data_IF_162370700734
#
_entry.id   IF_162370700734
#
_cell.length_a   1.000
_cell.length_b   1.000
_cell.length_c   1.000
_cell.angle_alpha   90.00
_cell.angle_beta   90.00
_cell.angle_gamma   90.00
#
_symmetry.space_group_name_H-M   'P 1'
#
loop_
_entity.id
_entity.type
_entity.pdbx_description
1 polymer ?
#
# COMPACT_ATOMS: atom_id res chain seq x y z
N UNK A 1 42.54 4.19 5.79
CA UNK A 1 43.32 3.75 4.45
C UNK A 1 44.29 4.68 4.18
N UNK A 2 45.61 4.51 4.18
CA UNK A 2 46.59 5.43 3.96
C UNK A 2 46.79 5.75 2.13
N UNK A 3 46.55 7.00 2.20
CA UNK A 3 46.90 7.79 1.09
C UNK A 3 48.46 7.65 0.68
N UNK A 4 48.53 6.64 -0.46
CA UNK A 4 49.98 6.90 -0.94
C UNK A 4 50.66 8.04 -1.65
N UNK A 5 51.49 8.79 -0.38
CA UNK A 5 51.88 10.06 -1.35
C UNK A 5 53.18 9.77 -2.32
N UNK A 6 52.83 10.03 -3.30
CA UNK A 6 54.10 9.96 -4.40
C UNK A 6 54.81 11.25 -4.60
N UNK A 7 55.99 10.70 -4.15
CA UNK A 7 57.35 11.65 -4.01
C UNK A 7 57.40 12.81 -5.28
N UNK A 8 57.17 14.23 -4.86
CA UNK A 8 57.68 15.29 -5.76
C UNK A 8 59.01 15.35 -6.14
N UNK A 9 58.97 15.42 -7.51
CA UNK A 9 60.31 15.48 -8.26
C UNK A 9 61.29 16.68 -7.89
N UNK A 10 62.06 16.66 -6.77
CA UNK A 10 62.91 17.53 -6.15
C UNK A 10 63.85 18.16 -7.51
N UNK A 11 64.01 19.12 -7.37
CA UNK A 11 65.55 19.95 -7.91
C UNK A 11 66.16 20.48 -6.59
N UNK A 12 67.49 20.92 -7.22
CA UNK A 12 68.31 21.57 -6.33
C UNK A 12 68.40 22.80 -5.80
N UNK A 13 67.26 23.49 -5.47
CA UNK A 13 66.98 24.72 -4.96
C UNK A 13 65.39 24.64 -3.97
N UNK A 14 65.57 24.23 -3.57
CA UNK A 14 64.60 24.01 -2.15
C UNK A 14 63.17 24.55 -2.52
N UNK A 15 62.60 24.49 -4.12
CA UNK A 15 61.05 25.32 -4.37
C UNK A 15 60.68 23.94 -5.00
N UNK A 16 59.15 23.27 -4.87
CA UNK A 16 58.73 22.44 -5.00
C UNK A 16 58.22 22.69 -6.46
N UNK A 17 58.21 22.04 -7.29
CA UNK A 17 57.68 22.34 -8.83
C UNK A 17 55.84 22.77 -8.66
N UNK A 18 55.25 23.21 -9.48
CA UNK A 18 53.76 23.65 -9.16
C UNK A 18 53.44 22.30 -10.01
N UNK A 19 52.51 21.74 -9.48
CA UNK A 19 51.79 20.78 -9.99
C UNK A 19 51.54 20.82 -11.57
N UNK A 20 51.10 19.83 -12.69
CA UNK A 20 50.94 20.30 -13.75
C UNK A 20 49.79 20.66 -14.05
N UNK A 21 49.50 21.16 -15.00
CA UNK A 21 48.20 22.51 -15.41
C UNK A 21 47.09 21.30 -15.82
N UNK A 22 46.98 20.57 -16.00
CA UNK A 22 46.45 19.68 -15.92
C UNK A 22 45.55 19.00 -14.95
N UNK A 23 46.24 18.63 -13.86
CA UNK A 23 46.22 18.24 -12.76
C UNK A 23 45.88 19.34 -11.44
N UNK A 24 45.90 20.00 -11.61
CA UNK A 24 45.55 22.12 -10.94
C UNK A 24 44.44 22.03 -11.60
N UNK A 25 43.82 22.26 -12.85
CA UNK A 25 42.67 22.04 -13.25
C UNK A 25 41.10 21.11 -12.84
N UNK A 26 42.18 19.55 -12.63
CA UNK A 26 41.28 18.52 -11.91
C UNK A 26 40.73 19.05 -10.39
N UNK A 27 41.97 19.11 -10.03
CA UNK A 27 42.19 20.09 -7.94
C UNK A 27 40.92 20.99 -7.92
N UNK A 28 40.62 21.63 -8.80
CA UNK A 28 40.00 22.93 -9.04
C UNK A 28 38.42 22.63 -9.40
N UNK A 29 38.22 21.60 -10.42
CA UNK A 29 36.86 21.42 -10.90
C UNK A 29 36.60 20.56 -9.31
N UNK A 30 37.35 19.38 -9.01
CA UNK A 30 37.11 18.95 -8.12
C UNK A 30 36.93 19.49 -6.59
N UNK A 31 37.52 20.53 -6.47
CA UNK A 31 37.62 21.41 -4.91
C UNK A 31 35.47 21.30 -4.85
N UNK A 32 35.14 20.76 -3.84
CA UNK A 32 33.81 21.37 -3.03
C UNK A 32 33.96 21.84 -2.27
N UNK A 33 34.95 22.49 -1.36
CA UNK A 33 35.18 23.26 -0.48
C UNK A 33 34.56 24.61 -0.62
N UNK A 34 34.10 25.50 -1.39
CA UNK A 34 33.34 26.49 -2.14
C UNK A 34 31.74 26.30 -1.92
N UNK A 35 31.55 25.09 -2.72
CA UNK A 35 30.05 24.63 -2.35
C UNK A 35 29.64 23.93 -0.56
N UNK A 36 30.41 23.74 -0.12
CA UNK A 36 30.36 23.40 0.96
C UNK A 36 30.31 24.39 2.32
N UNK A 37 30.62 25.12 1.64
CA UNK A 37 30.81 26.49 2.58
C UNK A 37 29.59 27.76 2.31
N UNK A 38 29.33 26.88 0.70
CA UNK A 38 27.81 27.93 0.42
C UNK A 38 27.18 27.53 1.36
N UNK A 39 26.82 25.64 1.55
CA UNK A 39 26.19 25.15 2.15
C UNK A 39 25.41 25.26 3.68
N UNK A 40 27.20 25.21 3.60
CA UNK A 40 27.01 25.56 5.68
C UNK A 40 26.66 27.26 6.07
N UNK A 41 26.97 28.08 5.01
CA UNK A 41 26.14 29.59 5.09
C UNK A 41 24.93 29.39 4.88
N UNK A 42 23.83 28.64 4.13
CA UNK A 42 22.53 28.69 4.34
C UNK A 42 22.34 27.96 5.42
N UNK A 43 22.59 26.50 5.61
CA UNK A 43 22.44 26.01 6.69
C UNK A 43 22.44 26.79 8.44
N UNK A 44 23.32 27.74 8.25
CA UNK A 44 23.79 28.30 9.66
C UNK A 44 23.27 30.19 9.80
N UNK A 45 23.07 30.74 7.86
CA UNK A 45 21.77 31.77 8.55
C UNK A 45 20.79 31.31 9.19
N UNK A 46 20.34 31.80 10.24
CA UNK A 46 19.22 32.12 11.08
C UNK A 46 18.19 32.45 10.20
N UNK A 47 17.15 32.02 9.68
CA UNK A 47 16.13 32.83 9.28
C UNK A 47 15.45 33.39 10.17
N UNK A 48 16.02 33.97 10.98
CA UNK A 48 15.65 34.55 12.60
C UNK A 48 15.66 36.29 12.16
N UNK A 49 16.13 36.59 11.09
CA UNK A 49 16.64 38.10 10.91
C UNK A 49 16.49 39.00 9.44
N UNK A 50 15.45 38.46 8.88
CA UNK A 50 14.93 39.59 7.74
C UNK A 50 13.64 40.19 8.31
N UNK A 51 14.54 41.05 9.54
CA UNK A 51 13.76 42.12 9.95
C UNK A 51 13.22 43.18 8.68
N UNK A 52 12.01 43.43 8.58
CA UNK A 52 11.14 44.95 8.20
C UNK A 52 11.93 45.95 7.76
N UNK A 53 11.94 45.65 6.16
CA UNK A 53 12.41 46.99 5.42
C UNK A 53 12.61 46.24 3.92
N UNK A 54 11.58 46.32 2.95
CA UNK A 54 11.47 46.75 1.85
C UNK A 54 10.18 46.55 0.97
N UNK A 55 9.04 46.60 0.27
CA UNK A 55 8.24 46.29 -0.41
C UNK A 55 8.55 46.23 -1.96
N UNK A 56 9.06 45.46 -2.28
CA UNK A 56 9.18 44.94 -3.50
C UNK A 56 8.88 43.61 -4.36
N UNK A 57 7.17 44.03 -5.07
CA UNK A 57 6.55 43.06 -5.53
C UNK A 57 7.59 42.15 -6.51
N UNK A 58 7.29 40.70 -6.22
CA UNK A 58 7.23 39.63 -7.08
C UNK A 58 7.36 38.33 -6.28
N UNK A 59 6.29 37.00 -6.50
CA UNK A 59 6.16 35.96 -6.58
C UNK A 59 6.33 35.35 -5.68
N UNK A 60 6.66 35.73 -4.26
CA UNK A 60 7.07 34.73 -3.13
C UNK A 60 5.85 34.74 -1.94
N UNK A 61 4.55 34.96 -2.55
CA UNK A 61 3.14 35.04 -1.33
C UNK A 61 2.62 33.55 -1.59
N UNK A 62 3.08 32.59 -2.32
CA UNK A 62 2.42 31.52 -2.83
C UNK A 62 2.73 30.39 -1.68
N UNK A 63 3.71 30.89 -0.86
CA UNK A 63 3.80 29.89 0.21
C UNK A 63 3.82 30.39 1.79
N UNK A 64 3.11 31.54 1.30
CA UNK A 64 3.38 32.35 2.94
C UNK A 64 1.59 32.42 3.35
N UNK A 65 0.57 31.48 3.04
CA UNK A 65 -0.58 31.00 3.21
C UNK A 65 -1.00 30.60 4.51
N UNK A 66 -0.64 31.16 5.72
CA UNK A 66 -0.75 30.19 7.21
C UNK A 66 -0.64 31.59 7.76
N UNK A 67 -0.94 32.98 7.53
CA UNK A 67 -1.36 34.08 8.61
C UNK A 67 -2.55 33.35 9.48
N UNK A 68 -2.86 34.04 11.12
CA UNK A 68 -3.57 33.03 11.85
C UNK A 68 -4.51 34.01 11.93
N UNK A 69 -5.71 34.43 11.90
CA UNK A 69 -6.28 35.47 12.64
C UNK A 69 -6.36 36.13 14.25
N UNK A 70 -6.59 36.82 14.78
CA UNK A 70 -6.93 37.24 16.11
C UNK A 70 -7.30 36.17 16.67
N UNK A 71 -8.32 35.37 15.90
CA UNK A 71 -9.18 34.43 16.66
C UNK A 71 -9.09 32.73 16.44
N UNK A 72 -7.78 32.84 16.17
CA UNK A 72 -6.80 30.84 15.46
C UNK A 72 -7.55 30.85 14.39
N UNK A 73 -8.25 31.39 13.39
CA UNK A 73 -9.18 31.10 12.22
C UNK A 73 -7.79 31.23 11.24
N UNK A 74 -7.68 29.89 10.32
CA UNK A 74 -6.72 30.47 9.24
C UNK A 74 -7.08 30.57 7.91
N UNK A 75 -6.35 31.58 7.54
CA UNK A 75 -6.38 32.29 6.30
C UNK A 75 -5.88 31.77 5.35
N UNK A 76 -6.68 30.69 4.02
CA UNK A 76 -6.17 30.21 2.84
C UNK A 76 -6.95 31.24 1.67
N UNK A 77 -5.94 31.64 1.02
CA UNK A 77 -6.23 31.95 -0.35
C UNK A 77 -6.92 33.31 0.17
N UNK A 78 -6.62 34.29 1.04
CA UNK A 78 -7.44 35.56 1.62
C UNK A 78 -8.89 35.22 2.39
N UNK A 79 -9.24 33.81 2.42
CA UNK A 79 -10.69 33.96 3.18
C UNK A 79 -10.38 33.22 4.42
N UNK A 80 -10.78 33.45 5.55
CA UNK A 80 -10.36 32.78 6.46
C UNK A 80 -11.36 32.18 7.42
N UNK A 81 -10.70 30.76 7.17
CA UNK A 81 -11.48 29.67 7.39
C UNK A 81 -11.79 29.11 9.15
N UNK A 82 -12.60 29.14 9.52
CA UNK A 82 -12.72 28.89 11.05
C UNK A 82 -12.43 27.08 10.74
N UNK A 83 -11.99 27.01 12.69
CA UNK A 83 -11.54 25.68 12.98
C UNK A 83 -12.54 25.07 12.98
N UNK A 84 -13.50 24.88 13.01
CA UNK A 84 -15.47 24.44 12.93
C UNK A 84 -15.37 24.23 11.38
N UNK A 85 -15.30 25.22 10.83
CA UNK A 85 -15.26 25.04 9.01
C UNK A 85 -14.14 23.60 8.60
N UNK A 86 -13.10 24.15 8.97
CA UNK A 86 -12.10 23.23 8.36
C UNK A 86 -12.76 21.77 8.54
N UNK A 87 -13.23 21.63 9.89
CA UNK A 87 -13.64 20.10 10.63
C UNK A 87 -14.76 19.92 9.79
N UNK A 88 -16.00 20.92 9.78
CA UNK A 88 -17.00 20.01 8.71
C UNK A 88 -16.48 19.87 7.39
N UNK A 89 -15.65 20.83 6.39
CA UNK A 89 -15.40 20.18 5.06
C UNK A 89 -14.79 18.83 5.20
N UNK A 90 -14.14 18.81 6.42
CA UNK A 90 -12.93 17.20 6.41
C UNK A 90 -14.32 16.51 6.20
N UNK A 91 -15.20 16.52 7.48
CA UNK A 91 -16.14 15.53 7.40
C UNK A 91 -16.97 15.75 6.26
N UNK A 92 -17.36 16.58 5.09
CA UNK A 92 -17.95 16.49 3.73
C UNK A 92 -17.04 15.63 3.00
N UNK A 93 -16.39 15.58 2.84
CA UNK A 93 -15.21 15.55 2.11
C UNK A 93 -14.81 13.66 1.75
N UNK A 94 -15.84 13.04 3.56
CA UNK A 94 -15.89 11.67 3.40
C UNK A 94 -17.02 11.29 3.66
N UNK A 95 -17.24 10.16 2.87
CA UNK A 95 -18.69 9.36 2.67
C UNK A 95 -18.38 7.83 3.62
N UNK A 96 -19.59 8.34 4.74
CA UNK A 96 -19.13 6.83 5.50
C UNK A 96 -20.62 6.27 5.95
N UNK A 97 -21.49 6.65 4.87
CA UNK A 97 -22.99 6.23 5.00
C UNK A 97 -23.08 4.29 4.88
N UNK A 98 -21.96 3.72 3.83
CA UNK A 98 -21.75 2.64 3.94
C UNK A 98 -20.78 2.13 4.74
N UNK A 99 -20.56 2.44 5.65
CA UNK A 99 -19.08 1.78 6.95
C UNK A 99 -20.22 1.09 7.86
N UNK A 100 -19.60 0.19 8.05
CA UNK A 100 -20.21 -0.71 9.30
C UNK A 100 -19.63 -0.28 10.62
N UNK A 101 -20.26 -1.10 11.61
CA UNK A 101 -20.34 -0.43 12.82
C UNK A 101 -18.96 -1.26 13.30
N UNK A 102 -18.26 -1.78 12.97
CA UNK A 102 -16.84 -2.42 13.54
C UNK A 102 -15.53 -1.66 12.70
N UNK A 103 -15.87 -0.81 11.72
CA UNK A 103 -14.70 -0.25 10.94
C UNK A 103 -15.02 1.65 11.52
N UNK A 104 -16.21 1.75 12.09
CA UNK A 104 -16.46 3.19 12.55
C UNK A 104 -14.93 3.95 13.30
N UNK A 105 -13.87 3.23 13.63
CA UNK A 105 -12.63 3.42 14.16
C UNK A 105 -11.92 4.27 13.20
N UNK A 106 -12.32 4.44 11.86
CA UNK A 106 -11.91 4.58 10.92
C UNK A 106 -11.70 6.08 10.25
N UNK A 107 -13.34 6.47 10.64
CA UNK A 107 -13.70 7.79 10.78
C UNK A 107 -13.14 8.69 12.14
N UNK A 108 -12.89 7.92 13.00
CA UNK A 108 -11.70 8.96 14.07
C UNK A 108 -10.90 9.05 13.80
N UNK A 109 -9.84 8.30 13.35
CA UNK A 109 -8.77 8.32 12.60
C UNK A 109 -8.53 9.64 11.04
N UNK A 110 -9.38 9.37 10.72
CA UNK A 110 -9.45 10.15 9.38
C UNK A 110 -9.85 12.01 9.86
N UNK A 111 -11.11 11.75 10.58
CA UNK A 111 -11.49 13.10 11.32
C UNK A 111 -10.80 13.88 12.59
N UNK A 112 -9.47 13.04 13.37
CA UNK A 112 -8.71 13.31 13.96
C UNK A 112 -7.88 14.04 13.27
N UNK A 113 -7.58 15.94 13.88
CA UNK A 113 -6.73 16.29 13.24
C UNK A 113 -5.30 16.13 14.12
N UNK A 114 -4.33 15.44 13.56
CA UNK A 114 -2.69 15.00 14.15
C UNK A 114 -1.88 16.35 13.57
N UNK A 115 -2.16 17.42 13.09
CA UNK A 115 -1.57 18.93 12.64
C UNK A 115 -1.28 19.35 13.63
N UNK A 116 -0.30 19.01 14.65
CA UNK A 116 0.13 20.05 15.71
C UNK A 116 1.18 20.83 15.09
N UNK A 117 0.58 22.07 14.76
CA UNK A 117 1.22 23.05 13.99
C UNK A 117 2.52 23.67 14.77
N UNK A 118 2.64 23.46 16.38
CA UNK A 118 3.64 23.68 16.96
C UNK A 118 5.35 23.33 16.90
N UNK A 119 5.09 22.54 15.96
CA UNK A 119 6.95 21.33 15.79
C UNK A 119 7.41 22.22 14.68
N UNK A 120 6.61 23.02 13.71
CA UNK A 120 7.25 22.76 12.13
C UNK A 120 8.32 23.78 11.88
N UNK A 121 8.68 24.90 13.09
CA UNK A 121 9.70 26.01 13.53
C UNK A 121 10.89 25.11 13.77
N UNK A 122 10.79 23.89 14.20
CA UNK A 122 12.23 23.04 14.93
C UNK A 122 13.17 22.79 13.57
N UNK A 123 14.46 22.99 13.76
CA UNK A 123 15.59 22.35 13.29
C UNK A 123 15.61 20.95 12.92
N UNK A 124 15.28 20.14 12.21
CA UNK A 124 15.10 18.87 12.51
C UNK A 124 16.36 18.14 13.01
N UNK A 125 16.09 17.32 14.38
CA UNK A 125 17.27 16.83 15.02
C UNK A 125 18.05 15.25 13.97
N UNK A 126 19.01 15.08 14.56
CA UNK A 126 19.55 14.18 13.70
C UNK A 126 18.92 12.91 14.49
N UNK A 127 18.75 12.71 15.68
CA UNK A 127 17.77 11.60 16.25
C UNK A 127 16.75 11.46 15.48
N UNK A 128 15.69 12.59 15.18
CA UNK A 128 14.55 12.80 14.62
C UNK A 128 14.63 11.86 12.91
N UNK A 129 15.78 11.93 12.38
CA UNK A 129 15.70 11.95 11.26
C UNK A 129 16.29 10.43 11.42
N UNK A 130 16.76 9.48 12.33
CA UNK A 130 16.97 8.59 12.55
C UNK A 130 15.97 7.66 12.66
N UNK A 131 15.19 7.94 13.50
CA UNK A 131 13.92 7.89 14.14
C UNK A 131 12.81 7.15 13.11
N UNK A 132 12.67 8.59 12.07
CA UNK A 132 11.98 8.17 10.84
C UNK A 132 12.66 7.49 9.60
N UNK A 133 13.90 7.70 9.39
CA UNK A 133 14.66 6.44 8.77
C UNK A 133 13.95 4.94 9.57
N UNK A 134 14.05 5.02 10.31
CA UNK A 134 13.57 3.22 10.77
C UNK A 134 12.62 3.75 11.04
N UNK A 135 11.39 3.99 10.95
CA UNK A 135 10.13 3.82 10.94
C UNK A 135 9.56 3.84 9.38
N UNK A 136 10.32 4.13 8.50
CA UNK A 136 10.56 4.19 7.16
C UNK A 136 10.66 2.77 6.66
N UNK A 137 11.90 1.60 6.89
CA UNK A 137 12.56 0.88 6.85
C UNK A 137 11.32 -0.31 7.18
N UNK A 138 10.99 0.30 8.66
CA UNK A 138 9.98 -0.72 9.19
C UNK A 138 8.39 -0.45 8.33
N UNK A 139 8.03 0.71 7.84
CA UNK A 139 6.84 0.60 6.75
C UNK A 139 6.97 -0.33 5.77
N UNK A 140 8.22 -0.15 5.22
CA UNK A 140 8.28 -0.81 3.61
C UNK A 140 8.55 -2.33 4.54
N UNK A 141 8.83 -2.56 4.70
CA UNK A 141 8.87 -3.93 5.15
C UNK A 141 7.29 -4.93 5.44
N UNK A 142 6.47 -3.95 6.16
CA UNK A 142 4.99 -4.27 6.61
C UNK A 142 4.37 -4.16 5.40
N UNK A 143 4.74 -3.40 4.08
CA UNK A 143 4.13 -2.93 3.23
C UNK A 143 4.17 -3.81 2.14
N UNK A 144 5.67 -4.65 2.09
CA UNK A 144 5.90 -5.53 1.18
C UNK A 144 5.01 -6.90 1.55
N UNK A 145 5.22 -7.28 2.70
CA UNK A 145 4.31 -8.19 3.01
C UNK A 145 2.59 -8.10 2.96
N UNK A 146 2.06 -7.18 3.72
CA UNK A 146 0.85 -6.39 3.10
C UNK A 146 0.10 -6.61 1.15
N UNK A 147 1.33 -6.08 0.13
CA UNK A 147 0.77 -6.58 -1.12
C UNK A 147 0.99 -8.22 -1.72
N UNK A 148 1.94 -8.77 -0.84
CA UNK A 148 2.22 -10.15 -1.02
C UNK A 148 1.13 -11.36 -0.93
N UNK A 149 0.44 -10.63 0.25
CA UNK A 149 -0.76 -11.03 0.61
C UNK A 149 -1.73 -11.01 0.14
N UNK A 150 -3.17 -12.13 -1.22
CA UNK A 150 -4.29 -11.82 -1.45
C UNK A 150 -5.27 -11.73 -1.13
N UNK A 151 -5.39 -11.99 0.66
CA UNK A 151 -6.83 -11.44 1.10
C UNK A 151 -6.32 -9.91 1.89
N UNK A 152 -5.06 -9.78 2.05
CA UNK A 152 -4.89 -8.09 1.89
C UNK A 152 -4.92 -7.31 1.58
N UNK A 153 -4.86 -7.66 -0.04
CA UNK A 153 -4.93 -6.76 -1.03
C UNK A 153 -6.26 -6.30 -1.66
N UNK A 154 -7.07 -7.04 -0.92
CA UNK A 154 -8.46 -6.62 -1.66
C UNK A 154 -8.90 -5.51 -0.72
N UNK A 155 -8.17 -4.70 0.16
CA UNK A 155 -8.34 -4.07 0.94
C UNK A 155 -7.29 -2.36 0.85
N UNK A 156 -6.41 -2.68 -0.72
CA UNK A 156 -5.87 -1.94 -1.06
C UNK A 156 -6.01 -0.56 -1.13
N UNK A 157 -7.92 -0.79 -2.05
CA UNK A 157 -8.31 0.60 -2.34
C UNK A 157 -9.89 0.82 -1.35
N UNK A 158 -9.80 0.43 -0.34
CA UNK A 158 -10.68 0.57 0.93
C UNK A 158 -10.93 1.70 1.33
N UNK A 159 -9.61 3.01 1.65
CA UNK A 159 -10.02 4.45 1.64
C UNK A 159 -10.41 4.86 0.44
N UNK A 160 -10.22 4.61 -0.82
CA UNK A 160 -10.81 5.76 -2.06
C UNK A 160 -12.17 5.19 -2.05
N UNK A 161 -13.13 4.00 -1.59
CA UNK A 161 -14.17 4.06 -1.32
C UNK A 161 -15.03 5.00 0.06
N UNK A 162 -13.96 5.82 0.60
CA UNK A 162 -14.62 6.78 1.59
C UNK A 162 -14.82 8.26 0.91
N UNK A 163 -13.94 8.49 -0.18
CA UNK A 163 -13.62 10.12 -0.33
C UNK A 163 -14.81 10.41 -1.81
N UNK A 164 -15.91 9.39 -1.88
CA UNK A 164 -16.80 10.07 -2.84
C UNK A 164 -18.01 8.97 -2.64
N UNK A 165 -18.98 9.34 -3.16
CA UNK A 165 -20.57 9.11 -2.92
C UNK A 165 -20.22 7.97 -4.59
N UNK A 166 -19.11 8.17 -5.79
CA UNK A 166 -19.03 7.02 -6.85
C UNK A 166 -17.32 6.67 -6.22
N UNK A 167 -17.93 5.29 -6.60
CA UNK A 167 -16.39 4.21 -6.39
C UNK A 167 -15.93 4.35 -7.45
N UNK A 168 -14.49 5.11 -7.74
CA UNK A 168 -13.95 4.88 -9.08
C UNK A 168 -13.48 3.53 -9.42
N UNK A 169 -13.48 2.10 -8.18
CA UNK A 169 -12.49 1.25 -8.76
C UNK A 169 -13.53 0.08 -8.10
N UNK A 170 -14.72 -0.41 -8.37
CA UNK A 170 -16.09 -0.86 -8.09
C UNK A 170 -15.97 -2.52 -8.09
N UNK A 171 -14.89 -3.06 -9.01
CA UNK A 171 -14.36 -4.47 -9.30
C UNK A 171 -13.26 -4.45 -7.92
N UNK A 172 -12.93 -3.98 -6.98
CA UNK A 172 -12.32 -4.05 -5.65
C UNK A 172 -13.31 -4.36 -4.85
N UNK A 173 -14.22 -3.49 -4.43
CA UNK A 173 -14.90 -3.58 -3.77
C UNK A 173 -15.93 -4.80 -3.53
N UNK A 174 -16.55 -5.51 -4.83
CA UNK A 174 -16.79 -6.79 -5.14
C UNK A 174 -16.21 -8.26 -4.53
N UNK A 175 -14.41 -7.54 -4.34
CA UNK A 175 -14.01 -9.04 -4.12
C UNK A 175 -14.09 -9.49 -2.79
N UNK A 176 -14.48 -8.33 -1.99
CA UNK A 176 -14.21 -8.31 -0.45
C UNK A 176 -15.46 -9.10 0.15
N UNK A 177 -16.56 -9.10 -0.75
CA UNK A 177 -18.01 -10.02 -0.06
C UNK A 177 -17.77 -11.24 -1.33
N UNK A 178 -16.96 -11.45 -2.52
CA UNK A 178 -17.08 -12.67 -2.80
C UNK A 178 -16.51 -13.95 -2.43
N UNK A 179 -15.21 -13.54 -2.02
CA UNK A 179 -14.45 -14.53 -0.80
C UNK A 179 -15.30 -15.69 0.35
N UNK A 180 -16.18 -14.42 0.88
CA UNK A 180 -17.36 -15.00 1.86
C UNK A 180 -18.20 -15.87 1.27
N UNK A 181 -18.57 -15.63 0.18
CA UNK A 181 -20.11 -16.32 -0.82
C UNK A 181 -18.92 -18.21 -1.13
N UNK A 182 -17.82 -17.61 -1.37
CA UNK A 182 -17.34 -18.61 -1.46
C UNK A 182 -16.97 -19.53 -1.04
N UNK A 183 -16.52 -19.26 -0.03
CA UNK A 183 -16.10 -20.25 1.42
C UNK A 183 -17.80 -20.90 1.50
N UNK A 184 -18.23 -19.76 1.72
CA UNK A 184 -19.53 -20.48 2.19
C UNK A 184 -20.56 -21.69 1.24
N UNK A 185 -20.23 -21.35 -0.42
CA UNK A 185 -20.66 -21.93 -1.21
C UNK A 185 -19.58 -23.59 -1.34
N UNK A 186 -18.39 -23.37 -1.12
CA UNK A 186 -17.60 -24.49 -0.80
C UNK A 186 -17.71 -25.26 0.54
N UNK A 187 -17.84 -24.91 1.56
CA UNK A 187 -18.10 -25.51 2.49
C UNK A 187 -19.29 -26.21 2.80
N UNK A 188 -21.13 -25.62 1.92
CA UNK A 188 -21.96 -26.29 1.71
C UNK A 188 -22.02 -27.63 1.00
N UNK A 189 -20.65 -26.97 -0.56
CA UNK A 189 -20.41 -28.41 -1.39
C UNK A 189 -19.56 -29.75 -0.69
N UNK A 190 -18.97 -29.24 0.32
CA UNK A 190 -18.10 -30.34 1.17
C UNK A 190 -18.96 -31.09 2.18
N UNK A 191 -20.52 -30.29 2.81
CA UNK A 191 -21.27 -30.53 3.69
C UNK A 191 -22.14 -32.05 3.00
N UNK A 192 -22.33 -31.77 1.34
CA UNK A 192 -23.36 -32.51 0.47
C UNK A 192 -22.69 -33.60 0.27
N UNK A 193 -21.55 -33.15 0.18
CA UNK A 193 -20.37 -34.54 -0.27
C UNK A 193 -19.99 -35.41 0.96
N UNK A 194 -20.21 -34.86 2.05
CA UNK A 194 -20.53 -35.66 3.10
C UNK A 194 -21.49 -36.43 3.97
N UNK A 195 -22.27 -36.04 3.62
CA UNK A 195 -24.05 -36.35 4.00
C UNK A 195 -24.27 -37.27 2.91
N UNK A 196 -23.87 -37.68 1.16
CA UNK A 196 -23.88 -37.85 0.22
C UNK A 196 -23.05 -39.78 0.73
N UNK A 197 -21.61 -39.58 1.03
CA UNK A 197 -21.04 -40.72 1.23
C UNK A 197 -21.24 -41.48 2.44
N UNK A 198 -21.99 -40.90 3.70
CA UNK A 198 -22.42 -41.24 5.27
C UNK A 198 -24.16 -42.35 4.73
N UNK A 199 -24.80 -41.62 3.53
CA UNK A 199 -25.71 -42.34 2.97
C UNK A 199 -25.30 -43.13 2.62
N UNK A 200 -24.12 -43.27 1.37
CA UNK A 200 -23.41 -44.78 0.76
C UNK A 200 -23.10 -46.02 1.94
N UNK A 201 -22.57 -45.29 2.34
CA UNK A 201 -21.89 -46.41 4.21
C UNK A 201 -22.82 -46.94 4.45
N UNK A 202 -23.98 -46.42 5.07
CA UNK A 202 -25.17 -46.54 5.83
C UNK A 202 -25.87 -47.87 4.69
N UNK A 203 -26.60 -47.36 3.04
CA UNK A 203 -26.59 -48.15 2.24
C UNK A 203 -25.91 -49.66 2.03
N UNK A 204 -24.57 -49.69 1.99
CA UNK A 204 -23.56 -50.61 1.46
C UNK A 204 -23.71 -51.66 2.45
N UNK A 205 -23.33 -50.93 3.71
CA UNK A 205 -23.40 -51.72 5.17
C UNK A 205 -25.02 -52.65 5.51
N UNK A 206 -25.97 -52.48 4.90
CA UNK A 206 -27.68 -52.66 4.83
C UNK A 206 -27.80 -52.96 6.72
N UNK A 207 -27.51 -52.13 7.38
CA UNK A 207 -27.87 -52.03 8.98
C UNK A 207 -29.22 -51.39 8.88
N UNK A 208 -29.86 -52.26 9.10
CA UNK A 208 -30.93 -51.83 9.75
C UNK A 208 -31.00 -51.20 11.26
N UNK A 209 -31.90 -50.23 11.23
CA UNK A 209 -31.89 -49.28 12.83
C UNK A 209 -31.78 -49.85 13.38
N UNK A 210 -30.28 -50.37 14.52
CA UNK A 210 -30.20 -50.40 15.61
C UNK A 210 -29.23 -49.73 16.09
N UNK A 211 -28.98 -48.85 16.96
CA UNK A 211 -28.05 -47.30 17.06
C UNK A 211 -27.11 -48.14 17.96
N UNK A 212 -26.30 -48.30 17.24
CA UNK A 212 -24.64 -48.55 17.40
C UNK A 212 -23.72 -47.21 17.32
N UNK A 213 -23.48 -46.44 17.83
CA UNK A 213 -22.75 -45.55 17.91
C UNK A 213 -21.17 -45.74 17.15
N UNK A 214 -20.83 -45.30 16.46
CA UNK A 214 -19.64 -45.87 15.87
C UNK A 214 -18.20 -45.39 17.03
N UNK A 215 -17.37 -45.85 17.21
CA UNK A 215 -16.28 -45.77 18.69
C UNK A 215 -15.04 -44.44 17.79
N UNK A 216 -15.30 -43.42 18.04
CA UNK A 216 -14.91 -42.30 17.79
C UNK A 216 -13.32 -42.64 17.56
N UNK A 217 -12.54 -43.76 18.39
CA UNK A 217 -11.39 -43.56 17.92
C UNK A 217 -11.26 -44.55 16.65
N UNK A 218 -12.03 -45.54 15.99
CA UNK A 218 -12.24 -45.92 14.49
C UNK A 218 -12.53 -44.78 13.56
N UNK A 219 -12.79 -43.82 13.92
CA UNK A 219 -13.15 -42.73 12.78
C UNK A 219 -11.97 -41.99 13.06
N UNK A 220 -11.11 -41.52 13.81
CA UNK A 220 -9.99 -41.01 13.89
C UNK A 220 -8.78 -41.95 13.25
N UNK A 221 -8.85 -43.46 13.09
CA UNK A 221 -7.91 -44.16 12.74
C UNK A 221 -7.86 -44.57 10.88
N UNK A 222 -9.40 -44.11 10.82
CA UNK A 222 -9.74 -44.18 9.38
C UNK A 222 -9.88 -42.73 8.77
N UNK A 223 -10.07 -41.98 9.50
CA UNK A 223 -8.88 -40.37 9.16
C UNK A 223 -7.64 -40.17 8.64
N UNK A 224 -6.86 -40.40 9.53
CA UNK A 224 -5.29 -41.04 9.73
C UNK A 224 -5.25 -41.85 8.42
N UNK A 225 -5.56 -42.54 8.06
CA UNK A 225 -5.41 -43.45 6.97
C UNK A 225 -5.55 -43.37 5.53
N UNK A 226 -6.52 -42.10 5.47
CA UNK A 226 -6.77 -41.07 4.88
C UNK A 226 -6.04 -39.99 3.94
N UNK A 227 -5.11 -39.85 5.03
CA UNK A 227 -4.52 -38.24 4.96
C UNK A 227 -2.92 -39.34 4.56
N UNK A 228 -2.80 -40.00 5.15
CA UNK A 228 -1.52 -41.27 4.12
C UNK A 228 -2.05 -41.10 2.57
N UNK A 229 -3.16 -41.49 2.44
CA UNK A 229 -3.44 -41.64 0.84
C UNK A 229 -3.27 -40.27 0.15
N UNK A 230 -3.17 -39.12 0.82
CA UNK A 230 -3.45 -37.68 0.27
C UNK A 230 -2.14 -37.30 0.15
N UNK A 231 -0.76 -37.45 0.33
CA UNK A 231 0.43 -37.51 0.34
C UNK A 231 1.00 -38.02 -1.01
N UNK A 232 -0.05 -39.11 -1.44
CA UNK A 232 0.89 -39.95 -3.27
C UNK A 232 0.53 -38.89 -4.09
N UNK A 233 1.55 -37.87 -4.12
CA UNK A 233 1.95 -37.02 -5.54
C UNK A 233 0.87 -36.82 -6.36
N UNK A 234 0.74 -35.37 -6.76
CA UNK A 234 -0.97 -35.15 -7.13
C UNK A 234 -0.14 -35.80 -8.99
N UNK A 235 -1.21 -36.54 -9.27
CA UNK A 235 -0.27 -37.70 -10.95
C UNK A 235 -0.34 -35.86 -11.67
N UNK A 236 0.31 -35.57 -12.16
CA UNK A 236 0.70 -35.43 -13.55
C UNK A 236 -0.53 -35.25 -14.76
N UNK A 237 -1.01 -35.10 -15.01
CA UNK A 237 -1.92 -34.73 -16.00
C UNK A 237 -1.41 -34.77 -17.60
N UNK A 238 -1.56 -35.98 -18.09
CA UNK A 238 -1.34 -36.10 -19.38
C UNK A 238 -1.47 -34.68 -20.44
N UNK A 239 -0.32 -34.40 -21.16
CA UNK A 239 -0.12 -33.40 -22.08
C UNK A 239 -1.77 -33.25 -22.68
N UNK A 240 -2.37 -34.69 -23.17
CA UNK A 240 -3.42 -34.67 -24.17
C UNK A 240 -4.87 -34.21 -23.31
N UNK A 241 -4.71 -34.81 -21.65
CA UNK A 241 -5.64 -34.58 -20.98
C UNK A 241 -6.17 -32.79 -20.60
N UNK A 242 -4.59 -32.26 -20.60
CA UNK A 242 -4.05 -30.68 -20.48
C UNK A 242 -5.19 -29.92 -21.08
N UNK A 243 -4.87 -30.78 -22.70
CA UNK A 243 -5.41 -29.99 -23.72
C UNK A 243 -6.66 -29.75 -24.14
N UNK A 244 -7.24 -31.12 -23.80
CA UNK A 244 -8.49 -31.19 -23.98
C UNK A 244 -9.72 -30.41 -22.50
N UNK A 245 -9.13 -30.13 -21.55
CA UNK A 245 -9.63 -29.04 -20.56
C UNK A 245 -9.19 -27.60 -21.36
N UNK A 246 -8.34 -27.44 -22.03
CA UNK A 246 -7.78 -26.03 -22.49
C UNK A 246 -8.81 -25.63 -23.45
N UNK A 247 -9.35 -26.74 -24.34
CA UNK A 247 -9.89 -26.29 -25.99
C UNK A 247 -11.52 -26.51 -25.15
N UNK A 248 -11.82 -26.97 -24.25
CA UNK A 248 -13.05 -27.48 -23.58
C UNK A 248 -13.76 -25.61 -23.20
N UNK A 249 -12.14 -25.32 -22.35
CA UNK A 249 -12.54 -24.00 -21.86
C UNK A 249 -12.43 -23.16 -22.61
N UNK A 250 -11.74 -23.11 -23.58
CA UNK A 250 -11.72 -22.15 -24.49
C UNK A 250 -13.22 -21.91 -25.46
N UNK A 251 -13.71 -23.04 -25.64
CA UNK A 251 -14.72 -23.40 -26.29
C UNK A 251 -16.16 -22.19 -25.22
N UNK A 252 -16.18 -22.16 -24.49
CA UNK A 252 -16.61 -22.01 -23.08
C UNK A 252 -16.77 -20.30 -23.28
N UNK A 253 -15.20 -19.77 -23.14
CA UNK A 253 -15.51 -18.72 -23.20
C UNK A 253 -15.45 -17.68 -24.61
N UNK A 254 -15.26 -18.45 -25.41
CA UNK A 254 -15.95 -17.84 -27.06
C UNK A 254 -17.24 -17.72 -26.78
N UNK A 255 -17.99 -19.08 -27.24
CA UNK A 255 -19.35 -19.10 -26.87
C UNK A 255 -20.22 -18.59 -25.71
N UNK A 256 -20.03 -18.26 -24.86
CA UNK A 256 -20.53 -17.56 -23.71
C UNK A 256 -20.21 -16.80 -23.01
N UNK A 257 -18.89 -16.26 -22.64
CA UNK A 257 -18.22 -15.18 -22.05
C UNK A 257 -18.51 -14.13 -23.02
N UNK A 258 -17.66 -14.11 -23.94
CA UNK A 258 -17.86 -13.21 -25.28
C UNK A 258 -18.60 -12.80 -25.63
N UNK A 259 -19.85 -13.04 -26.03
CA UNK A 259 -21.26 -12.77 -26.03
C UNK A 259 -21.99 -12.06 -25.11
N UNK A 260 -21.60 -12.68 -24.16
CA UNK A 260 -21.94 -11.79 -22.36
C UNK A 260 -21.42 -10.26 -22.60
N UNK A 261 -20.56 -10.31 -22.70
CA UNK A 261 -19.13 -9.63 -22.42
C UNK A 261 -19.79 -7.85 -23.23
N UNK A 262 -19.62 -8.79 -24.80
CA UNK A 262 -20.49 -7.92 -26.10
C UNK A 262 -21.61 -7.03 -25.56
N UNK A 263 -22.66 -7.77 -24.72
CA UNK A 263 -24.41 -7.23 -24.47
C UNK A 263 -24.13 -6.30 -23.73
N UNK A 264 -23.06 -6.52 -22.82
CA UNK A 264 -22.86 -5.69 -21.29
C UNK A 264 -22.18 -4.51 -22.37
N UNK A 265 -21.53 -4.34 -22.90
CA UNK A 265 -20.80 -3.30 -23.62
C UNK A 265 -22.00 -2.70 -24.46
N UNK A 266 -22.41 -3.26 -24.74
CA UNK A 266 -23.96 -2.68 -25.89
C UNK A 266 -25.09 -1.85 -24.49
N UNK A 267 -25.41 -2.44 -23.65
CA UNK A 267 -26.23 -1.84 -23.05
C UNK A 267 -25.47 -0.99 -22.23
N UNK A 268 -24.56 -0.84 -21.54
CA UNK A 268 -23.76 0.25 -21.09
C UNK A 268 -23.82 1.21 -21.66
N UNK A 269 -23.18 1.21 -23.03
CA UNK A 269 -23.36 2.14 -24.10
C UNK A 269 -24.85 2.78 -23.92
N UNK A 270 -25.68 2.23 -24.39
CA UNK A 270 -26.70 2.67 -24.42
C UNK A 270 -27.24 2.89 -23.21
N UNK A 271 -27.32 3.08 -21.93
CA UNK A 271 -27.67 4.03 -20.82
C UNK A 271 -26.56 4.85 -20.51
N UNK A 272 -25.72 5.37 -21.45
CA UNK A 272 -24.76 6.96 -21.31
C UNK A 272 -25.19 7.92 -22.63
N UNK A 273 -26.21 7.46 -23.38
CA UNK A 273 -26.79 8.07 -24.47
C UNK A 273 -27.96 8.66 -23.93
#
# INVERSE_FOLDING_TARGET
MSLMEVPAIEHNYGRLLAKPLHIQQLEAALSLEPFMKYVEGVISENIDSLDESDPSETETDIFKSSLKDSDDNKVVNGISISKYERKADKTRLYNFSKVKKSRRWIRNILLSDTSSDDDDDKPMKVEELHFMLSMHKHMRKHRSKFYQDPELHQYQYYSTGLLSNYDKYPEHSRSIVGHKKKMAKEQKKQERKAKAKLKKLKKEHNLEDDGEEIDPSVLQAILAKRQEKKERKLKKLTPEQADAKRRKLWISIAKKEIPRAQKQKASARKEML
#
